data_IF_241349432202
#
_entry.id   IF_241349432202
#
_cell.length_a   1.000
_cell.length_b   1.000
_cell.length_c   1.000
_cell.angle_alpha   90.00
_cell.angle_beta   90.00
_cell.angle_gamma   90.00
#
_symmetry.space_group_name_H-M   'P 1'
#
loop_
_entity.id
_entity.type
_entity.pdbx_description
1 polymer ?
#
# COMPACT_ATOMS: atom_id res chain seq x y z
N UNK A 1 1.58 -14.97 11.14
CA UNK A 1 1.23 -13.59 11.38
C UNK A 1 -0.22 -13.21 10.37
N UNK A 2 -0.88 -12.35 10.98
CA UNK A 2 -1.88 -11.82 10.46
C UNK A 2 -1.48 -10.97 9.42
N UNK A 3 -2.63 -11.05 8.60
CA UNK A 3 -2.38 -10.69 6.83
C UNK A 3 -3.47 -8.99 7.26
N UNK A 4 -3.06 -8.00 6.37
CA UNK A 4 -3.70 -7.06 6.34
C UNK A 4 -4.09 -6.84 5.19
N UNK A 5 -5.17 -7.04 4.64
CA UNK A 5 -5.73 -6.95 3.28
C UNK A 5 -7.16 -6.71 3.15
N UNK A 6 -7.11 -6.02 2.29
CA UNK A 6 -8.54 -5.11 1.96
C UNK A 6 -9.31 -5.45 0.29
N UNK A 7 -10.08 -5.72 0.33
CA UNK A 7 -10.70 -6.07 -1.20
C UNK A 7 -11.79 -5.10 -1.35
N UNK A 8 -11.48 -4.49 -2.52
CA UNK A 8 -12.72 -3.10 -2.53
C UNK A 8 -13.55 -3.41 -4.15
N UNK A 9 -14.63 -3.49 -3.56
CA UNK A 9 -15.45 -3.28 -5.31
C UNK A 9 -16.12 -2.03 -5.60
N UNK A 10 -15.34 -1.46 -6.97
CA UNK A 10 -15.67 -0.29 -7.61
C UNK A 10 -17.10 -0.29 -8.61
N UNK A 11 -17.51 0.67 -7.73
CA UNK A 11 -18.72 1.37 -9.05
C UNK A 11 -18.50 1.81 -10.42
N UNK A 12 -19.07 1.88 -11.39
CA UNK A 12 -18.89 2.35 -12.53
C UNK A 12 -18.85 3.90 -12.61
N UNK A 13 -18.88 4.85 -11.35
CA UNK A 13 -18.54 5.77 -10.77
C UNK A 13 -17.41 6.30 -10.23
N UNK A 14 -16.18 5.74 -10.32
CA UNK A 14 -15.16 6.02 -10.06
C UNK A 14 -14.22 7.21 -11.56
N UNK A 15 -14.49 7.71 -12.07
CA UNK A 15 -13.56 8.62 -12.96
C UNK A 15 -13.92 10.15 -12.64
N UNK A 16 -13.72 10.71 -11.62
CA UNK A 16 -13.90 12.43 -11.29
C UNK A 16 -12.36 12.44 -10.75
N UNK A 17 -12.03 13.95 -11.46
CA UNK A 17 -10.52 14.00 -10.98
C UNK A 17 -10.33 13.66 -9.39
N UNK A 18 -11.60 14.28 -8.53
CA UNK A 18 -11.39 14.64 -6.82
C UNK A 18 -11.34 12.38 -6.79
N UNK A 19 -11.75 11.80 -7.73
CA UNK A 19 -12.03 10.47 -7.35
C UNK A 19 -10.55 9.95 -7.24
N UNK A 20 -9.68 9.93 -8.17
CA UNK A 20 -8.20 9.72 -8.29
C UNK A 20 -7.46 10.07 -7.37
N UNK A 21 -7.20 11.91 -6.71
CA UNK A 21 -6.42 12.23 -5.97
C UNK A 21 -7.37 11.35 -4.19
N UNK A 22 -8.24 10.91 -4.54
CA UNK A 22 -8.44 10.62 -3.14
C UNK A 22 -8.02 9.08 -2.96
N UNK A 23 -8.25 8.18 -4.13
CA UNK A 23 -7.82 6.81 -4.37
C UNK A 23 -6.02 6.90 -4.07
N UNK A 24 -5.61 7.58 -4.31
CA UNK A 24 -4.09 7.86 -4.73
C UNK A 24 -3.29 7.83 -2.50
N UNK A 25 -4.72 9.43 -2.59
CA UNK A 25 -4.27 9.20 -0.55
C UNK A 25 -4.49 8.11 0.10
N UNK A 26 -5.56 7.62 -0.10
CA UNK A 26 -5.60 6.22 0.34
C UNK A 26 -4.79 5.12 0.46
N UNK A 27 -4.24 5.00 -1.29
CA UNK A 27 -3.76 3.98 -0.99
C UNK A 27 -2.22 4.33 -0.59
N UNK A 28 -1.57 5.48 -0.90
CA UNK A 28 -0.52 5.64 -0.02
C UNK A 28 -0.75 5.52 1.71
N UNK A 29 -1.83 5.68 1.88
CA UNK A 29 -1.75 5.55 4.01
C UNK A 29 -2.17 3.90 4.13
N UNK A 30 -3.01 3.35 3.28
CA UNK A 30 -2.81 1.56 3.44
C UNK A 30 -1.85 0.97 3.23
N UNK A 31 -0.78 1.38 2.00
CA UNK A 31 0.46 0.69 2.03
C UNK A 31 1.77 1.01 2.94
N UNK A 32 1.48 2.36 3.45
CA UNK A 32 1.85 2.75 4.89
C UNK A 32 1.83 2.05 6.22
N UNK A 33 1.02 1.15 5.99
CA UNK A 33 0.27 0.31 7.26
C UNK A 33 0.68 -0.96 6.98
N UNK A 34 1.32 -1.51 5.94
CA UNK A 34 1.56 -2.67 5.55
C UNK A 34 -0.06 -3.48 5.07
N UNK A 35 -0.71 -2.58 4.56
CA UNK A 35 -1.87 -3.38 4.14
C UNK A 35 -1.70 -3.19 2.37
N UNK A 36 -2.34 -4.72 1.93
CA UNK A 36 -2.72 -4.58 0.25
C UNK A 36 -4.07 -4.28 0.09
N UNK A 37 -4.21 -3.62 -1.30
CA UNK A 37 -5.67 -3.53 -1.44
C UNK A 37 -5.71 -3.92 -3.02
N UNK A 38 -6.84 -5.37 -3.04
CA UNK A 38 -7.58 -5.90 -4.31
C UNK A 38 -8.49 -4.53 -5.08
N UNK A 39 -8.52 -4.46 -6.10
CA UNK A 39 -9.93 -3.76 -6.50
C UNK A 39 -10.68 -4.52 -7.78
N UNK A 40 -11.57 -4.36 -7.22
CA UNK A 40 -12.17 -5.59 -8.24
C UNK A 40 -13.70 -4.57 -8.86
N UNK A 41 -13.84 -4.68 -10.03
CA UNK A 41 -14.79 -4.15 -10.96
C UNK A 41 -16.09 -4.51 -10.29
N UNK A 42 -17.29 -3.67 -10.16
CA UNK A 42 -18.46 -4.15 -9.88
C UNK A 42 -18.74 -4.77 -11.02
N UNK A 43 -19.01 -5.01 -12.43
CA UNK A 43 -19.43 -5.51 -13.55
C UNK A 43 -18.80 -7.24 -12.98
N UNK A 44 -17.53 -7.42 -13.11
CA UNK A 44 -16.80 -8.23 -13.06
C UNK A 44 -17.22 -9.65 -11.86
N UNK A 45 -17.16 -8.70 -11.01
CA UNK A 45 -18.33 -9.87 -9.93
C UNK A 45 -20.43 -10.47 -10.30
N UNK A 46 -20.36 -9.49 -11.14
CA UNK A 46 -21.74 -10.41 -11.86
C UNK A 46 -21.72 -10.84 -13.14
N UNK A 47 -20.44 -10.55 -13.94
CA UNK A 47 -20.06 -11.35 -15.07
C UNK A 47 -19.31 -11.88 -14.90
N UNK A 48 -18.39 -12.45 -14.15
CA UNK A 48 -16.89 -13.18 -14.20
C UNK A 48 -16.92 -13.62 -12.87
N UNK A 49 -17.56 -13.89 -11.71
CA UNK A 49 -17.59 -14.08 -10.40
C UNK A 49 -16.45 -15.22 -10.01
N UNK A 50 -16.34 -16.35 -11.35
CA UNK A 50 -15.06 -17.62 -11.09
C UNK A 50 -14.09 -16.80 -11.00
N UNK A 51 -13.58 -15.84 -11.98
CA UNK A 51 -12.08 -15.09 -12.15
C UNK A 51 -11.87 -14.71 -11.24
N UNK A 52 -13.03 -13.43 -10.70
CA UNK A 52 -12.93 -12.76 -8.63
C UNK A 52 -12.81 -13.57 -8.43
N UNK A 53 -13.19 -15.03 -7.72
CA UNK A 53 -12.80 -16.02 -6.53
C UNK A 53 -11.53 -16.41 -7.00
N UNK A 54 -10.94 -16.40 -8.18
CA UNK A 54 -9.14 -16.95 -8.70
C UNK A 54 -8.67 -15.77 -7.88
N UNK A 55 -8.87 -14.86 -8.62
CA UNK A 55 -8.19 -13.30 -8.33
C UNK A 55 -7.94 -13.19 -6.23
N UNK A 56 -9.29 -13.18 -6.17
CA UNK A 56 -9.00 -12.96 -4.30
C UNK A 56 -8.25 -14.37 -3.75
N UNK A 57 -8.01 -15.82 -4.24
CA UNK A 57 -7.55 -16.61 -3.82
C UNK A 57 -5.99 -16.42 -3.88
N UNK A 58 -5.57 -15.92 -5.12
CA UNK A 58 -4.21 -15.62 -5.48
C UNK A 58 -4.08 -14.68 -4.77
N UNK A 59 -4.81 -13.44 -4.28
CA UNK A 59 -4.16 -12.59 -3.85
C UNK A 59 -4.27 -13.03 -1.75
N UNK A 60 -5.10 -13.55 -1.19
CA UNK A 60 -5.05 -13.90 0.00
C UNK A 60 -3.19 -15.02 0.17
N UNK A 61 -3.10 -15.80 -1.04
CA UNK A 61 -1.90 -16.50 -0.67
C UNK A 61 -0.52 -15.90 -0.98
N UNK A 62 -0.31 -14.58 -1.46
CA UNK A 62 0.89 -13.99 -1.71
C UNK A 62 0.55 -13.08 -0.07
N UNK A 63 2.10 -13.47 0.54
CA UNK A 63 1.87 -12.76 1.87
C UNK A 63 2.56 -11.48 1.50
N UNK A 64 2.24 -10.19 2.81
CA UNK A 64 2.25 -8.95 2.53
C UNK A 64 4.09 -8.72 3.25
N UNK A 65 4.35 -7.83 1.99
CA UNK A 65 6.16 -7.70 1.92
C UNK A 65 6.50 -7.03 3.47
N UNK A 66 7.26 -7.86 3.80
CA UNK A 66 7.75 -7.19 5.41
C UNK A 66 8.47 -5.48 4.99
N UNK A 67 7.91 -5.06 6.19
CA UNK A 67 7.83 -3.39 6.06
C UNK A 67 9.49 -3.27 5.94
N UNK A 68 9.87 -1.77 4.72
CA UNK A 68 10.99 -1.72 5.11
C UNK A 68 12.14 -1.61 6.03
N UNK A 69 13.32 -2.07 6.15
CA UNK A 69 13.71 -2.04 7.01
C UNK A 69 13.90 -0.59 7.70
N UNK A 70 13.85 -0.49 9.01
CA UNK A 70 14.70 1.19 9.24
C UNK A 70 15.52 1.88 8.70
N UNK A 71 15.73 2.40 8.23
CA UNK A 71 16.87 3.33 7.64
C UNK A 71 18.30 3.31 8.56
N UNK A 72 19.06 2.81 8.34
CA UNK A 72 19.95 3.23 9.23
C UNK A 72 20.19 4.30 9.75
N UNK A 73 20.22 4.94 11.14
CA UNK A 73 21.17 6.36 11.74
C UNK A 73 22.27 6.98 11.47
N UNK A 74 22.70 6.54 10.46
CA UNK A 74 24.09 7.56 9.52
C UNK A 74 23.69 8.70 9.32
N UNK A 75 23.42 10.04 10.35
CA UNK A 75 23.41 11.17 9.66
C UNK A 75 23.44 12.08 10.77
N UNK A 76 23.30 11.89 12.25
CA UNK A 76 23.18 12.99 13.38
C UNK A 76 24.84 13.08 12.86
N UNK A 77 24.96 14.70 12.77
CA UNK A 77 26.11 15.56 12.28
C UNK A 77 26.75 15.50 13.89
N UNK A 78 27.87 14.67 14.10
CA UNK A 78 28.76 15.08 14.73
C UNK A 78 29.69 16.16 14.62
N UNK A 79 29.70 17.39 14.60
CA UNK A 79 30.11 18.54 14.56
C UNK A 79 31.25 18.20 15.64
N UNK A 80 32.55 17.71 16.16
CA UNK A 80 32.98 17.68 16.93
C UNK A 80 33.39 19.01 16.79
N UNK A 81 33.60 19.48 18.13
CA UNK A 81 34.28 20.54 18.64
C UNK A 81 35.79 20.30 18.84
N UNK A 82 36.88 21.17 18.23
CA UNK A 82 37.94 20.81 18.30
C UNK A 82 38.98 22.72 17.66
N UNK A 83 39.20 22.86 19.34
CA UNK A 83 40.06 24.55 19.19
C UNK A 83 41.51 23.45 19.18
N UNK A 84 42.54 24.29 18.97
CA UNK A 84 43.68 25.19 19.38
C UNK A 84 44.33 25.25 18.17
N UNK A 85 45.29 26.40 18.86
CA UNK A 85 46.41 27.65 18.73
C UNK A 85 46.98 27.39 17.22
N UNK A 86 46.91 28.63 16.62
CA UNK A 86 48.21 29.26 16.44
C UNK A 86 48.36 30.82 16.65
#
# INVERSE_FOLDING_TARGET
MEQKLIIEIDGASHFTEDGLAHDQHRDRFLHARGVRVLRIPGYAVIGEGREVIRAVEEFVKVPNPSPPAPLPETGRGEQRTGGNSE
#
